data_IF_191881362290
#
_entry.id   IF_191881362290
#
_cell.length_a   1.000
_cell.length_b   1.000
_cell.length_c   1.000
_cell.angle_alpha   90.00
_cell.angle_beta   90.00
_cell.angle_gamma   90.00
#
_symmetry.space_group_name_H-M   'P 1'
#
loop_
_entity.id
_entity.type
_entity.pdbx_description
1 polymer ?
#
# COMPACT_ATOMS: atom_id res chain seq x y z
N UNK A 1 11.40 4.44 26.21
CA UNK A 1 11.25 4.63 24.43
C UNK A 1 11.49 6.42 24.40
N UNK A 2 12.92 6.32 23.31
CA UNK A 2 13.20 7.55 22.85
C UNK A 2 11.99 8.27 22.03
N UNK A 3 11.47 9.04 22.25
CA UNK A 3 10.49 9.82 21.33
C UNK A 3 10.91 10.88 19.81
N UNK A 4 12.52 10.58 20.00
CA UNK A 4 12.97 11.08 18.55
C UNK A 4 12.88 9.87 18.01
N UNK A 5 12.42 8.42 17.73
CA UNK A 5 12.86 7.38 17.04
C UNK A 5 11.56 6.80 16.65
N UNK A 6 10.16 7.31 17.27
CA UNK A 6 8.77 6.54 17.11
C UNK A 6 8.28 6.19 15.94
N UNK A 7 8.75 7.09 14.62
CA UNK A 7 8.46 6.88 13.20
C UNK A 7 9.34 5.50 12.72
N UNK A 8 10.59 5.72 13.11
CA UNK A 8 11.41 4.02 12.92
C UNK A 8 11.02 2.94 13.41
N UNK A 9 10.83 2.78 14.72
CA UNK A 9 10.23 1.91 15.28
C UNK A 9 9.10 1.40 15.09
N UNK A 10 8.19 2.35 14.76
CA UNK A 10 6.92 1.82 14.23
C UNK A 10 6.88 1.47 12.71
N UNK A 11 7.69 1.88 11.43
CA UNK A 11 7.92 1.49 10.30
C UNK A 11 8.48 -0.07 10.67
N UNK A 12 9.72 -0.19 11.28
CA UNK A 12 10.42 -1.24 11.43
C UNK A 12 9.63 -2.88 12.32
N UNK A 13 8.81 -2.56 13.43
CA UNK A 13 7.88 -2.99 13.94
C UNK A 13 7.05 -3.24 13.09
N UNK A 14 6.22 -2.45 12.16
CA UNK A 14 4.99 -2.59 11.27
C UNK A 14 5.61 -3.54 10.01
N UNK A 15 7.04 -3.59 9.51
CA UNK A 15 7.19 -4.59 8.70
C UNK A 15 7.37 -6.19 9.12
N UNK A 16 8.14 -6.38 10.47
CA UNK A 16 7.98 -7.69 11.20
C UNK A 16 6.41 -8.29 11.75
N UNK A 17 5.46 -7.27 11.49
CA UNK A 17 4.15 -7.89 11.73
C UNK A 17 3.59 -8.26 10.25
N UNK A 18 4.11 -7.50 9.37
CA UNK A 18 3.75 -7.96 7.63
C UNK A 18 4.03 -9.00 7.33
N UNK A 19 5.35 -9.66 7.92
CA UNK A 19 6.21 -10.85 7.39
C UNK A 19 5.67 -12.18 8.42
N UNK A 20 6.03 -11.87 10.00
CA UNK A 20 5.82 -12.73 10.80
C UNK A 20 4.20 -13.34 11.18
N UNK A 21 3.48 -12.43 11.23
CA UNK A 21 1.96 -12.66 11.00
C UNK A 21 1.37 -13.96 10.70
N UNK A 22 0.82 -14.64 11.48
CA UNK A 22 0.18 -16.08 10.53
C UNK A 22 -1.07 -16.01 11.35
N UNK A 23 -2.10 -15.52 11.98
CA UNK A 23 -3.22 -15.61 12.89
C UNK A 23 -4.39 -15.32 11.92
N UNK A 24 -5.46 -15.60 12.28
CA UNK A 24 -6.85 -15.64 11.30
C UNK A 24 -7.11 -14.39 10.96
N UNK A 25 -6.39 -13.23 11.35
CA UNK A 25 -6.80 -11.89 10.65
C UNK A 25 -6.02 -11.43 9.97
N UNK A 26 -4.79 -12.40 9.28
CA UNK A 26 -3.96 -11.99 8.52
C UNK A 26 -4.14 -10.43 7.87
N UNK A 27 -4.78 -10.86 7.00
CA UNK A 27 -5.52 -9.86 5.43
C UNK A 27 -5.91 -8.24 6.19
N UNK A 28 -6.95 -8.71 7.67
CA UNK A 28 -7.25 -7.40 8.25
C UNK A 28 -5.87 -6.50 9.00
N UNK A 29 -5.41 -7.28 9.22
CA UNK A 29 -3.63 -6.94 9.94
C UNK A 29 -2.98 -6.34 9.05
N UNK A 30 -2.74 -6.69 7.40
CA UNK A 30 -1.94 -6.15 6.66
C UNK A 30 -2.72 -4.82 5.94
N UNK A 31 -3.80 -4.77 6.20
CA UNK A 31 -4.97 -3.32 5.75
C UNK A 31 -4.74 -2.18 6.70
N UNK A 32 -4.71 -2.77 8.23
CA UNK A 32 -4.07 -1.95 9.10
C UNK A 32 -2.75 -1.40 9.08
N UNK A 33 -1.77 -2.48 8.71
CA UNK A 33 -0.31 -1.98 8.53
C UNK A 33 -0.11 -1.05 7.73
N UNK A 34 -0.69 -0.92 5.97
CA UNK A 34 -1.02 -0.10 4.99
C UNK A 34 -1.82 1.19 5.53
N UNK A 35 -2.85 1.06 5.91
CA UNK A 35 -2.90 1.99 7.02
C UNK A 35 -1.95 3.08 8.05
N UNK A 36 -1.14 2.47 8.62
CA UNK A 36 -0.16 4.20 8.95
C UNK A 36 0.49 3.98 8.18
N UNK A 37 1.60 3.14 7.41
CA UNK A 37 2.48 3.26 6.95
C UNK A 37 2.39 3.98 5.65
N UNK A 38 0.72 4.59 5.44
CA UNK A 38 0.96 5.01 4.14
C UNK A 38 -0.07 6.67 4.95
N UNK A 39 -0.19 7.17 6.24
CA UNK A 39 -0.76 8.01 6.62
C UNK A 39 0.79 8.79 7.11
N UNK A 40 1.19 8.40 7.80
CA UNK A 40 2.45 8.86 8.70
C UNK A 40 3.22 9.51 7.23
N UNK A 41 4.01 9.26 6.28
CA UNK A 41 4.84 9.43 5.30
C UNK A 41 4.13 10.95 4.63
N UNK A 42 2.89 11.20 4.76
CA UNK A 42 2.09 12.81 4.68
C UNK A 42 2.52 13.73 5.21
N UNK A 43 2.55 12.98 6.49
CA UNK A 43 2.98 14.05 7.27
C UNK A 43 4.78 14.58 7.18
N UNK A 44 5.33 14.00 7.05
CA UNK A 44 6.42 13.72 6.78
C UNK A 44 7.79 13.63 5.73
N UNK A 45 7.74 12.89 4.70
CA UNK A 45 8.33 13.31 3.34
C UNK A 45 7.45 12.67 2.30
N UNK A 46 6.28 12.61 1.28
CA UNK A 46 6.02 11.76 -0.04
C UNK A 46 6.69 12.04 -0.61
N UNK A 47 7.69 13.12 -0.68
CA UNK A 47 9.07 13.14 -1.95
C UNK A 47 9.74 12.42 -1.94
N UNK A 48 10.09 11.65 -0.98
CA UNK A 48 10.86 10.10 -1.01
C UNK A 48 10.48 9.27 -2.05
N UNK A 49 8.93 9.25 -2.09
CA UNK A 49 8.53 7.53 -3.00
C UNK A 49 9.54 8.63 -4.64
N UNK A 50 9.78 7.64 -5.07
CA UNK A 50 10.11 7.92 -6.62
C UNK A 50 9.24 8.22 -7.26
N UNK A 51 9.84 8.85 -8.40
CA UNK A 51 8.91 9.87 -9.58
C UNK A 51 9.11 8.47 -10.64
N UNK A 52 8.80 7.26 -10.72
CA UNK A 52 9.05 6.30 -11.60
C UNK A 52 7.67 5.88 -12.21
N UNK A 53 7.76 5.42 -13.67
CA UNK A 53 6.44 5.19 -13.85
C UNK A 53 6.05 3.59 -13.61
N UNK A 54 5.11 2.92 -12.93
CA UNK A 54 4.27 1.41 -12.68
C UNK A 54 4.86 0.37 -14.23
N UNK A 55 5.35 -0.53 -14.26
CA UNK A 55 5.37 -1.15 -15.64
C UNK A 55 4.50 -1.61 -15.86
N UNK A 56 4.41 -1.95 -17.00
CA UNK A 56 2.80 -2.90 -17.53
C UNK A 56 2.88 -4.32 -16.90
N UNK A 57 4.02 -5.27 -16.97
CA UNK A 57 3.39 -6.44 -16.28
C UNK A 57 4.55 -6.85 -15.40
N UNK A 58 5.69 -6.46 -15.38
CA UNK A 58 6.26 -6.54 -13.68
C UNK A 58 5.63 -5.78 -12.60
N UNK A 59 6.27 -5.73 -11.67
CA UNK A 59 6.03 -5.46 -10.62
C UNK A 59 6.94 -3.90 -9.92
N UNK A 60 6.40 -2.79 -9.50
CA UNK A 60 6.85 -1.78 -9.21
C UNK A 60 6.52 -1.31 -7.95
N UNK A 61 7.04 -1.93 -6.72
CA UNK A 61 6.12 -1.90 -5.36
C UNK A 61 4.99 -2.88 -5.27
N UNK A 62 5.00 -3.89 -5.86
CA UNK A 62 4.05 -4.71 -6.01
C UNK A 62 3.27 -4.07 -6.81
N UNK A 63 3.16 -3.42 -7.83
CA UNK A 63 2.28 -2.35 -8.53
C UNK A 63 2.71 -2.74 -10.18
N UNK A 64 1.87 -3.05 -10.72
CA UNK A 64 1.54 -2.65 -12.45
C UNK A 64 0.66 -2.16 -12.95
N UNK A 65 0.64 -1.90 -14.42
CA UNK A 65 -0.41 -1.23 -15.02
C UNK A 65 -2.05 -1.83 -15.07
N UNK A 66 -1.63 -3.16 -15.23
CA UNK A 66 -2.34 -4.36 -15.22
C UNK A 66 -3.32 -4.45 -14.05
N UNK A 67 -2.50 -4.19 -12.69
CA UNK A 67 -3.34 -4.51 -11.82
C UNK A 67 -3.98 -2.98 -10.88
N UNK A 68 -3.80 -1.70 -11.91
CA UNK A 68 -4.10 -0.46 -11.23
C UNK A 68 -4.97 0.37 -12.80
N UNK A 69 -6.29 0.41 -12.52
CA UNK A 69 -6.73 1.46 -13.41
C UNK A 69 -7.25 2.99 -13.66
N UNK A 70 -6.60 3.41 -13.91
CA UNK A 70 -6.35 5.55 -13.66
C UNK A 70 -7.45 5.99 -15.17
N UNK A 71 -9.12 6.41 -14.40
CA UNK A 71 -9.50 7.11 -15.44
C UNK A 71 -10.09 8.29 -14.77
N UNK A 72 -9.53 8.99 -13.76
CA UNK A 72 -9.50 10.16 -13.25
C UNK A 72 -8.17 11.13 -14.26
N UNK A 73 -8.54 12.04 -14.32
CA UNK A 73 -7.20 13.27 -15.36
C UNK A 73 -6.26 13.60 -14.16
N UNK A 74 -6.51 13.75 -12.99
CA UNK A 74 -5.67 14.22 -11.79
C UNK A 74 -4.58 13.00 -11.40
N UNK A 75 -4.30 11.75 -11.78
CA UNK A 75 -3.73 10.68 -11.48
C UNK A 75 -3.21 10.05 -12.93
N UNK A 76 -1.62 9.45 -12.39
CA UNK A 76 -1.21 9.10 -13.89
C UNK A 76 -0.58 7.39 -13.76
N UNK A 77 0.49 6.92 -14.19
CA UNK A 77 0.50 6.09 -13.69
C UNK A 77 2.31 5.91 -12.96
N UNK A 78 2.41 7.22 -12.69
CA UNK A 78 3.43 7.16 -11.21
C UNK A 78 3.52 6.99 -10.41
N UNK A 79 4.36 6.01 -10.08
CA UNK A 79 4.24 5.11 -8.32
C UNK A 79 3.45 6.48 -7.42
N UNK A 80 4.29 7.49 -7.35
CA UNK A 80 4.06 8.51 -6.27
C UNK A 80 2.96 8.69 -6.37
N UNK A 81 1.63 9.23 -7.37
CA UNK A 81 0.15 9.54 -7.80
C UNK A 81 -0.72 8.21 -7.51
N UNK A 82 0.13 6.99 -8.03
CA UNK A 82 -0.69 5.48 -7.64
C UNK A 82 -1.10 5.46 -6.03
N UNK A 83 0.34 5.52 -5.60
CA UNK A 83 0.60 5.53 -3.92
C UNK A 83 -0.71 6.40 -3.12
N UNK A 84 -0.56 7.73 -3.78
CA UNK A 84 -1.66 8.45 -2.96
C UNK A 84 -2.85 8.37 -3.33
N UNK A 85 -3.31 7.35 -4.06
CA UNK A 85 -4.47 7.27 -4.44
C UNK A 85 -5.04 6.11 -3.67
N UNK A 86 -4.20 5.43 -3.83
CA UNK A 86 -4.26 4.20 -2.87
C UNK A 86 -4.51 4.64 -1.10
N UNK A 87 -3.57 5.34 -0.92
CA UNK A 87 -3.63 5.90 0.76
C UNK A 87 -5.10 6.55 0.57
N UNK A 88 -5.11 7.43 -0.66
CA UNK A 88 -7.00 8.05 -0.42
C UNK A 88 -7.75 7.04 0.12
N UNK A 89 -7.80 5.66 -0.53
CA UNK A 89 -8.76 4.49 -0.74
C UNK A 89 -8.81 4.22 0.71
N UNK A 90 -7.69 3.50 0.97
CA UNK A 90 -7.70 2.86 2.45
C UNK A 90 -7.68 3.82 3.46
N UNK A 91 -7.68 5.41 3.19
CA UNK A 91 -7.98 6.41 4.82
C UNK A 91 -9.42 6.17 4.57
N UNK A 92 -10.16 6.10 3.33
CA UNK A 92 -11.69 6.00 3.83
C UNK A 92 -12.30 4.94 3.80
N UNK A 93 -11.33 3.72 3.69
CA UNK A 93 -11.91 2.16 3.86
C UNK A 93 -13.34 2.14 2.26
N UNK A 94 -12.43 2.68 1.44
CA UNK A 94 -13.64 2.42 0.02
C UNK A 94 -12.50 0.74 -0.07
N UNK A 95 -12.70 -0.41 0.40
CA UNK A 95 -11.89 -1.07 -0.21
C UNK A 95 -13.00 -2.78 0.02
N UNK A 96 -12.61 -3.57 -0.81
CA UNK A 96 -13.68 -4.68 -1.21
C UNK A 96 -12.38 -5.63 -1.49
N UNK A 97 -12.87 -6.80 -0.93
CA UNK A 97 -12.52 -8.29 -0.76
C UNK A 97 -13.04 -9.15 -1.70
N UNK A 98 -12.09 -9.49 -3.07
CA UNK A 98 -12.29 -11.14 -3.76
C UNK A 98 -11.57 -12.28 -2.97
N UNK A 99 -12.47 -13.38 -2.67
CA UNK A 99 -12.10 -14.10 -2.05
C UNK A 99 -11.70 -15.33 -3.84
N UNK A 100 -10.57 -15.67 -3.35
CA UNK A 100 -10.02 -17.38 -4.03
C UNK A 100 -11.15 -18.69 -4.05
N UNK A 101 -11.14 -19.92 -4.63
CA UNK A 101 -12.28 -21.18 -4.54
C UNK A 101 -12.18 -21.45 -3.06
N UNK A 102 -11.28 -21.13 -2.21
CA UNK A 102 -11.05 -22.13 -0.64
C UNK A 102 -11.88 -20.77 0.38
N UNK A 103 -12.31 -19.74 -0.63
CA UNK A 103 -13.33 -18.38 0.30
C UNK A 103 -12.70 -18.01 1.33
N UNK A 104 -10.79 -17.53 0.83
CA UNK A 104 -9.51 -16.96 1.31
C UNK A 104 -9.72 -15.63 0.38
N UNK A 105 -9.31 -14.62 1.35
CA UNK A 105 -9.10 -13.20 0.39
C UNK A 105 -8.29 -13.16 -0.26
N UNK A 106 -7.94 -13.22 -1.73
CA UNK A 106 -6.88 -13.53 -2.40
C UNK A 106 -6.70 -12.00 -3.20
N UNK A 107 -7.62 -11.00 -3.14
CA UNK A 107 -7.37 -9.89 -3.67
C UNK A 107 -8.34 -8.76 -2.90
N UNK A 108 -7.59 -7.67 -2.63
CA UNK A 108 -8.40 -6.42 -2.26
C UNK A 108 -8.59 -5.52 -3.68
N UNK A 109 -9.40 -4.70 -3.68
CA UNK A 109 -9.72 -3.63 -4.52
C UNK A 109 -10.05 -2.19 -3.55
N UNK A 110 -9.17 -1.05 -4.11
CA UNK A 110 -8.77 -0.65 -3.54
C UNK A 110 -9.29 0.92 -4.32
N UNK A 111 -10.02 2.03 -3.96
CA UNK A 111 -10.99 3.13 -4.77
C UNK A 111 -10.66 4.20 -4.28
N UNK A 112 -10.69 5.10 -5.34
CA UNK A 112 -10.19 6.55 -4.42
C UNK A 112 -11.61 7.14 -5.62
N UNK A 113 -12.19 8.41 -4.90
CA UNK A 113 -12.88 9.29 -5.65
C UNK A 113 -11.92 10.01 -6.35
N UNK A 114 -12.64 9.63 -8.02
CA UNK A 114 -12.42 10.10 -9.23
C UNK A 114 -11.71 9.03 -10.29
N UNK A 115 -12.08 7.79 -9.97
CA UNK A 115 -12.22 6.80 -10.96
C UNK A 115 -10.68 6.29 -11.15
N UNK A 116 -10.45 6.64 -9.51
CA UNK A 116 -9.19 5.29 -9.41
C UNK A 116 -9.68 4.18 -8.92
N UNK A 117 -8.67 2.75 -9.32
CA UNK A 117 -9.19 1.53 -8.78
C UNK A 117 -7.64 0.91 -8.76
N UNK A 118 -7.42 0.35 -7.56
CA UNK A 118 -6.22 -1.34 -7.51
C UNK A 118 -6.76 -1.92 -7.17
N UNK A 119 -6.47 -3.11 -8.11
CA UNK A 119 -6.82 -4.63 -7.69
C UNK A 119 -5.32 -5.38 -7.05
N UNK A 120 -5.27 -5.41 -5.94
CA UNK A 120 -4.02 -6.09 -5.73
C UNK A 120 -4.18 -7.57 -5.01
N UNK A 121 -3.44 -8.26 -5.33
CA UNK A 121 -3.45 -9.75 -4.67
C UNK A 121 -3.12 -8.89 -3.49
N UNK A 122 -2.94 -10.35 -1.85
CA UNK A 122 -2.55 -10.09 -0.87
C UNK A 122 -1.03 -9.62 -1.04
N UNK A 123 -0.46 -10.56 -1.40
CA UNK A 123 1.28 -10.80 -2.11
C UNK A 123 1.65 -9.14 -2.55
N UNK A 124 1.21 -8.44 -3.70
CA UNK A 124 1.47 -7.12 -3.95
C UNK A 124 0.98 -6.62 -2.99
N UNK A 125 -0.65 -6.35 -2.38
CA UNK A 125 -0.46 -4.93 -1.05
C UNK A 125 0.77 -5.47 -0.09
N UNK A 126 1.04 -6.70 0.27
CA UNK A 126 2.38 -7.29 1.09
C UNK A 126 3.61 -6.70 0.23
N UNK A 127 4.30 -6.12 -1.02
CA UNK A 127 5.56 -5.94 -1.38
C UNK A 127 4.98 -4.75 -1.29
N UNK A 128 4.10 -3.99 -2.10
CA UNK A 128 3.88 -2.33 -1.47
C UNK A 128 3.89 -2.23 0.00
N UNK A 129 3.86 -2.27 1.39
CA UNK A 129 4.00 -2.28 2.42
C UNK A 129 5.26 -2.35 2.82
N UNK A 130 6.37 -2.96 2.02
CA UNK A 130 7.48 -3.60 2.58
C UNK A 130 8.28 -2.61 1.80
N UNK A 131 8.14 -1.89 0.56
CA UNK A 131 8.73 -1.19 -0.33
C UNK A 131 8.62 0.28 0.64
N UNK A 132 7.47 0.59 0.70
CA UNK A 132 6.98 1.90 1.64
C UNK A 132 8.30 1.64 3.30
N UNK A 133 8.36 0.88 3.60
CA UNK A 133 9.20 0.85 4.96
C UNK A 133 10.65 0.92 4.46
N UNK A 134 10.91 0.22 3.28
CA UNK A 134 12.56 0.06 3.11
C UNK A 134 12.74 1.43 2.11
N UNK A 135 12.20 2.76 1.80
CA UNK A 135 12.37 3.60 0.13
C UNK A 135 11.83 4.82 1.87
N UNK A 136 11.18 4.39 2.14
CA UNK A 136 10.29 6.08 2.64
C UNK A 136 10.97 6.07 4.16
N UNK A 137 10.62 5.35 5.28
CA UNK A 137 11.09 5.39 6.10
C UNK A 137 12.49 5.45 7.03
N UNK A 138 14.05 5.19 5.78
CA UNK A 138 14.81 5.20 5.59
C UNK A 138 15.43 6.37 6.83
N UNK A 139 16.27 6.31 7.58
CA UNK A 139 16.96 7.43 7.91
C UNK A 139 18.31 7.75 6.89
#
# INVERSE_FOLDING_TARGET
MDYKQIVRDFAQRTKILINEYKGDYEVTLLVNCCLGLLVVPKEIDFKKIPVEVIPEKDTLWGLSRESVSVKCKECSYVLRDVIKKIRNGICHFDITSIPDENNQIEFLVIKDRGGFEAKLSVAQLKELAISLTDHVYKP
#
